data_IF_913789827876
#
_entry.id   IF_913789827876
#
_cell.length_a   1.000
_cell.length_b   1.000
_cell.length_c   1.000
_cell.angle_alpha   90.00
_cell.angle_beta   90.00
_cell.angle_gamma   90.00
#
_symmetry.space_group_name_H-M   'P 1'
#
loop_
_entity.id
_entity.type
_entity.pdbx_description
1 polymer ?
2 polymer ?
3 water ?
#
# COMPACT_ATOMS: atom_id res chain seq x y z
N UNK A 1 -25.19 7.10 -7.99
CA UNK A 1 -24.85 7.11 -6.54
C UNK A 1 -23.66 6.22 -6.20
N UNK A 2 -22.97 6.58 -5.13
CA UNK A 2 -21.82 5.80 -4.64
C UNK A 2 -22.21 4.43 -4.10
N UNK A 3 -21.22 3.60 -3.83
CA UNK A 3 -21.44 2.21 -3.38
C UNK A 3 -22.06 2.13 -1.98
N UNK A 4 -21.85 3.14 -1.14
CA UNK A 4 -22.40 3.15 0.23
C UNK A 4 -23.83 3.66 0.29
N UNK A 5 -24.15 4.69 -0.50
CA UNK A 5 -25.48 5.31 -0.47
C UNK A 5 -26.50 4.57 -1.33
N UNK A 6 -26.02 3.71 -2.22
CA UNK A 6 -26.89 2.78 -2.94
C UNK A 6 -27.62 1.86 -1.96
N UNK A 7 -26.90 1.30 -0.98
CA UNK A 7 -27.50 0.31 -0.06
C UNK A 7 -27.71 0.76 1.40
N UNK A 8 -27.46 2.03 1.71
CA UNK A 8 -27.66 2.55 3.09
C UNK A 8 -29.15 2.72 3.50
N UNK A 9 -29.43 2.55 4.80
CA UNK A 9 -30.80 2.63 5.36
C UNK A 9 -30.87 3.49 6.62
N UNK A 12 -27.01 3.35 7.48
CA UNK A 12 -26.15 2.25 7.87
C UNK A 12 -26.08 1.17 6.79
N UNK A 13 -24.92 0.50 6.70
CA UNK A 13 -24.68 -0.52 5.68
C UNK A 13 -24.20 -1.81 6.34
N UNK A 14 -24.72 -2.93 5.88
CA UNK A 14 -24.38 -4.24 6.44
C UNK A 14 -22.92 -4.58 6.14
N UNK A 15 -22.21 -5.05 7.17
CA UNK A 15 -20.79 -5.43 7.05
C UNK A 15 -20.55 -6.25 5.79
N UNK A 16 -21.42 -7.22 5.55
CA UNK A 16 -21.26 -8.13 4.42
C UNK A 16 -21.22 -7.37 3.09
N UNK A 17 -22.00 -6.29 3.01
CA UNK A 17 -22.07 -5.46 1.80
C UNK A 17 -20.89 -4.52 1.72
N UNK A 18 -20.47 -4.01 2.87
CA UNK A 18 -19.26 -3.22 2.93
C UNK A 18 -18.11 -4.01 2.33
N UNK A 19 -18.02 -5.29 2.69
CA UNK A 19 -16.97 -6.16 2.21
C UNK A 19 -17.00 -6.26 0.69
N UNK A 20 -18.19 -6.38 0.12
CA UNK A 20 -18.32 -6.52 -1.33
C UNK A 20 -17.82 -5.26 -1.98
N UNK A 21 -18.21 -4.11 -1.43
CA UNK A 21 -17.77 -2.81 -1.94
C UNK A 21 -16.25 -2.71 -1.89
N UNK A 22 -15.65 -3.20 -0.79
CA UNK A 22 -14.19 -3.18 -0.63
C UNK A 22 -13.50 -3.92 -1.76
N UNK A 23 -14.10 -5.03 -2.19
CA UNK A 23 -13.55 -5.82 -3.28
C UNK A 23 -13.68 -5.12 -4.62
N UNK A 24 -14.82 -4.44 -4.81
CA UNK A 24 -15.03 -3.70 -6.04
C UNK A 24 -14.02 -2.55 -6.10
N UNK A 25 -13.60 -2.05 -4.93
CA UNK A 25 -12.57 -1.01 -4.86
C UNK A 25 -11.16 -1.56 -4.93
N UNK A 26 -11.04 -2.89 -5.04
CA UNK A 26 -9.75 -3.55 -5.22
C UNK A 26 -9.05 -3.89 -3.92
N UNK A 27 -9.82 -4.00 -2.84
CA UNK A 27 -9.28 -4.46 -1.57
C UNK A 27 -9.72 -5.90 -1.28
N UNK A 28 -9.14 -6.48 -0.23
CA UNK A 28 -9.31 -7.88 0.07
C UNK A 28 -9.58 -8.10 1.57
N UNK A 29 -10.82 -7.87 2.01
CA UNK A 29 -11.21 -8.16 3.39
C UNK A 29 -11.27 -9.67 3.68
N UNK A 30 -10.83 -10.07 4.87
CA UNK A 30 -10.96 -11.45 5.34
C UNK A 30 -11.99 -11.51 6.47
N UNK A 31 -12.29 -12.71 6.96
CA UNK A 31 -13.18 -12.83 8.13
C UNK A 31 -12.61 -12.14 9.39
N UNK A 32 -11.30 -12.01 9.49
CA UNK A 32 -10.67 -11.29 10.61
C UNK A 32 -11.06 -9.81 10.65
N UNK A 33 -11.08 -9.16 9.50
CA UNK A 33 -11.48 -7.75 9.40
C UNK A 33 -12.96 -7.55 9.68
N UNK A 34 -13.77 -8.49 9.23
CA UNK A 34 -15.20 -8.42 9.46
C UNK A 34 -15.48 -8.52 10.96
N UNK A 35 -14.76 -9.43 11.62
CA UNK A 35 -14.91 -9.59 13.04
C UNK A 35 -14.45 -8.35 13.79
N UNK A 36 -13.31 -7.79 13.39
CA UNK A 36 -12.82 -6.56 14.04
C UNK A 36 -13.85 -5.42 13.96
N UNK A 37 -14.36 -5.17 12.75
CA UNK A 37 -15.32 -4.09 12.53
C UNK A 37 -16.66 -4.39 13.23
N UNK A 38 -17.07 -5.66 13.22
CA UNK A 38 -18.25 -6.05 14.01
C UNK A 38 -18.10 -5.82 15.53
N UNK A 39 -16.92 -6.12 16.06
CA UNK A 39 -16.73 -6.17 17.51
C UNK A 39 -16.75 -4.81 18.14
N UNK A 40 -16.59 -3.76 17.35
CA UNK A 40 -16.73 -2.42 17.91
C UNK A 40 -17.91 -1.59 17.36
N UNK A 41 -18.48 -1.97 16.21
CA UNK A 41 -19.62 -1.20 15.66
C UNK A 41 -20.88 -2.00 15.37
N UNK A 42 -20.81 -3.32 15.52
CA UNK A 42 -22.00 -4.14 15.40
C UNK A 42 -22.18 -4.62 13.98
N UNK A 43 -23.38 -5.08 13.67
CA UNK A 43 -23.64 -5.71 12.38
C UNK A 43 -23.71 -4.71 11.23
N UNK A 44 -23.91 -3.42 11.54
CA UNK A 44 -24.07 -2.37 10.54
C UNK A 44 -23.26 -1.10 10.87
N UNK A 45 -22.69 -0.50 9.82
CA UNK A 45 -21.76 0.62 9.95
C UNK A 45 -22.38 1.91 9.40
N UNK A 46 -22.11 3.02 10.12
CA UNK A 46 -22.33 4.36 9.57
C UNK A 46 -21.29 4.66 8.51
N UNK A 47 -21.49 5.76 7.80
CA UNK A 47 -20.55 6.17 6.78
C UNK A 47 -19.14 6.23 7.37
N UNK A 48 -18.99 6.95 8.46
CA UNK A 48 -17.68 7.11 9.09
C UNK A 48 -17.09 5.76 9.52
N UNK A 49 -17.92 4.89 10.07
CA UNK A 49 -17.46 3.54 10.45
C UNK A 49 -17.04 2.71 9.25
N UNK A 50 -17.76 2.89 8.15
CA UNK A 50 -17.51 2.17 6.91
C UNK A 50 -16.21 2.61 6.25
N UNK A 51 -15.88 3.89 6.34
CA UNK A 51 -14.60 4.39 5.86
C UNK A 51 -13.42 3.89 6.72
N UNK A 52 -13.60 3.78 8.02
CA UNK A 52 -12.60 3.12 8.86
C UNK A 52 -12.41 1.69 8.37
N UNK A 53 -13.51 0.99 8.13
CA UNK A 53 -13.43 -0.39 7.66
C UNK A 53 -12.61 -0.48 6.37
N UNK A 54 -12.84 0.40 5.41
CA UNK A 54 -12.07 0.36 4.16
C UNK A 54 -10.59 0.58 4.43
N UNK A 55 -10.27 1.56 5.29
CA UNK A 55 -8.87 1.73 5.70
C UNK A 55 -8.34 0.41 6.32
N UNK A 56 -9.12 -0.19 7.20
CA UNK A 56 -8.79 -1.52 7.79
C UNK A 56 -8.50 -2.57 6.73
N UNK A 57 -9.15 -2.48 5.58
CA UNK A 57 -9.03 -3.48 4.53
C UNK A 57 -7.91 -3.22 3.53
N UNK A 58 -7.14 -2.15 3.73
CA UNK A 58 -6.05 -1.82 2.81
C UNK A 58 -4.94 -2.89 2.86
N UNK A 59 -4.60 -3.34 4.05
CA UNK A 59 -3.60 -4.37 4.21
C UNK A 59 -2.37 -4.06 3.39
N UNK A 60 -1.62 -3.02 3.78
CA UNK A 60 -0.48 -2.62 3.02
C UNK A 60 0.71 -3.55 3.21
N UNK A 61 0.56 -4.54 4.08
CA UNK A 61 1.58 -5.57 4.25
C UNK A 61 1.34 -6.77 3.33
N UNK A 62 0.32 -6.71 2.50
CA UNK A 62 0.10 -7.76 1.51
C UNK A 62 1.21 -7.71 0.46
N UNK A 63 1.86 -8.84 0.24
CA UNK A 63 2.79 -9.00 -0.87
C UNK A 63 3.04 -10.48 -1.12
N UNK A 64 3.69 -10.78 -2.24
CA UNK A 64 3.90 -12.16 -2.65
C UNK A 64 4.49 -13.03 -1.54
N UNK A 65 5.49 -12.52 -0.84
CA UNK A 65 6.21 -13.36 0.12
C UNK A 65 5.40 -13.64 1.37
N UNK A 66 4.47 -12.74 1.70
CA UNK A 66 3.55 -12.98 2.83
C UNK A 66 2.44 -13.95 2.40
N UNK A 67 1.95 -13.78 1.17
CA UNK A 67 0.87 -14.62 0.66
C UNK A 67 1.24 -16.10 0.52
N UNK A 68 2.48 -16.38 0.14
CA UNK A 68 2.88 -17.76 -0.19
C UNK A 68 3.15 -18.65 1.02
N UNK A 69 3.17 -18.09 2.23
CA UNK A 69 3.72 -18.82 3.39
C UNK A 69 3.10 -20.20 3.57
N UNK A 70 1.78 -20.29 3.49
CA UNK A 70 1.11 -21.58 3.70
C UNK A 70 1.46 -22.57 2.58
N UNK A 71 1.52 -22.09 1.35
CA UNK A 71 1.86 -22.96 0.22
C UNK A 71 3.30 -23.47 0.34
N UNK A 72 4.20 -22.62 0.84
CA UNK A 72 5.59 -23.05 1.01
C UNK A 72 5.67 -24.23 1.94
N UNK A 73 4.80 -24.23 2.95
CA UNK A 73 4.80 -25.33 3.92
C UNK A 73 4.60 -26.64 3.22
N UNK A 74 3.79 -26.66 2.16
CA UNK A 74 3.48 -27.90 1.45
C UNK A 74 4.52 -28.24 0.36
N UNK A 75 5.33 -27.27 -0.02
CA UNK A 75 6.39 -27.50 -0.99
C UNK A 75 7.70 -27.88 -0.27
N UNK A 76 7.87 -29.18 -0.01
CA UNK A 76 8.98 -29.70 0.81
C UNK A 76 10.38 -29.29 0.36
N UNK A 77 10.71 -29.63 -0.88
CA UNK A 77 12.03 -29.33 -1.44
C UNK A 77 12.12 -27.89 -1.97
N UNK A 78 11.20 -27.04 -1.55
CA UNK A 78 11.16 -25.63 -1.98
C UNK A 78 11.42 -25.52 -3.48
N UNK A 79 10.75 -26.38 -4.25
CA UNK A 79 10.92 -26.39 -5.70
C UNK A 79 10.26 -25.20 -6.34
N UNK A 80 9.22 -24.69 -5.70
CA UNK A 80 8.46 -23.55 -6.23
C UNK A 80 7.08 -23.85 -6.82
N UNK A 81 6.75 -25.12 -7.07
CA UNK A 81 5.46 -25.46 -7.68
C UNK A 81 4.59 -26.31 -6.74
N UNK A 82 3.28 -26.22 -6.94
CA UNK A 82 2.33 -27.19 -6.37
C UNK A 82 1.32 -27.53 -7.48
N UNK A 83 0.69 -28.70 -7.39
CA UNK A 83 -0.34 -29.09 -8.35
C UNK A 83 -1.66 -28.36 -8.04
N UNK A 84 -2.54 -28.25 -9.05
CA UNK A 84 -3.86 -27.62 -8.84
C UNK A 84 -4.62 -28.25 -7.70
N UNK A 85 -4.62 -29.57 -7.68
CA UNK A 85 -5.40 -30.30 -6.73
C UNK A 85 -4.87 -30.13 -5.32
N UNK A 86 -3.55 -30.12 -5.17
CA UNK A 86 -2.93 -29.70 -3.91
C UNK A 86 -3.43 -28.34 -3.46
N UNK A 87 -3.37 -27.36 -4.36
CA UNK A 87 -3.73 -25.99 -3.96
C UNK A 87 -5.23 -25.91 -3.68
N UNK A 88 -6.02 -26.62 -4.45
CA UNK A 88 -7.44 -26.72 -4.17
C UNK A 88 -7.74 -27.26 -2.75
N UNK A 89 -7.06 -28.34 -2.34
CA UNK A 89 -7.34 -28.94 -1.04
C UNK A 89 -6.95 -27.99 0.08
N UNK A 90 -5.85 -27.27 -0.13
CA UNK A 90 -5.35 -26.31 0.83
C UNK A 90 -6.36 -25.17 0.95
N UNK A 91 -6.80 -24.67 -0.19
CA UNK A 91 -7.68 -23.50 -0.21
C UNK A 91 -9.10 -23.77 0.28
N UNK A 92 -9.49 -25.02 0.31
CA UNK A 92 -10.84 -25.44 0.63
C UNK A 92 -10.93 -26.14 2.00
N UNK A 93 -9.81 -26.31 2.68
CA UNK A 93 -9.78 -26.95 4.00
C UNK A 93 -9.38 -25.97 5.12
N UNK A 94 -8.38 -25.15 4.88
CA UNK A 94 -7.89 -24.21 5.89
C UNK A 94 -8.36 -22.80 5.62
N UNK A 95 -8.18 -21.92 6.60
CA UNK A 95 -8.53 -20.51 6.46
C UNK A 95 -10.00 -20.20 6.25
N UNK A 96 -10.28 -19.09 5.58
CA UNK A 96 -11.64 -18.79 5.13
C UNK A 96 -11.87 -19.63 3.87
N UNK A 97 -12.23 -20.89 4.06
CA UNK A 97 -12.21 -21.89 2.99
C UNK A 97 -13.09 -21.51 1.83
N UNK A 98 -12.54 -21.59 0.63
CA UNK A 98 -13.33 -21.50 -0.60
C UNK A 98 -14.10 -22.78 -0.86
N UNK A 99 -15.13 -22.73 -1.70
CA UNK A 99 -15.72 -23.95 -2.26
C UNK A 99 -14.72 -24.54 -3.25
N UNK A 100 -14.87 -25.81 -3.57
CA UNK A 100 -14.05 -26.41 -4.61
C UNK A 100 -14.12 -25.58 -5.88
N UNK A 101 -15.33 -25.22 -6.27
CA UNK A 101 -15.56 -24.50 -7.52
C UNK A 101 -14.78 -23.17 -7.56
N UNK A 102 -14.88 -22.42 -6.47
CA UNK A 102 -14.21 -21.14 -6.36
C UNK A 102 -12.71 -21.31 -6.45
N UNK A 103 -12.19 -22.39 -5.88
CA UNK A 103 -10.76 -22.60 -5.86
C UNK A 103 -10.29 -22.97 -7.26
N UNK A 104 -10.93 -23.98 -7.84
CA UNK A 104 -10.65 -24.40 -9.22
C UNK A 104 -10.75 -23.28 -10.24
N UNK A 105 -11.76 -22.43 -10.09
CA UNK A 105 -11.91 -21.29 -11.00
C UNK A 105 -10.71 -20.36 -10.94
N UNK A 106 -10.20 -20.09 -9.74
CA UNK A 106 -9.02 -19.26 -9.58
C UNK A 106 -7.79 -19.92 -10.21
N UNK A 107 -7.66 -21.23 -10.01
CA UNK A 107 -6.50 -21.96 -10.49
C UNK A 107 -6.52 -22.11 -12.02
N UNK A 108 -7.70 -22.37 -12.57
CA UNK A 108 -7.88 -22.48 -14.03
C UNK A 108 -7.68 -21.15 -14.78
N UNK A 109 -8.09 -20.05 -14.15
CA UNK A 109 -7.92 -18.71 -14.74
C UNK A 109 -6.43 -18.39 -14.83
N UNK A 110 -5.68 -18.72 -13.79
CA UNK A 110 -4.26 -18.43 -13.77
C UNK A 110 -3.45 -19.32 -14.72
N UNK A 111 -3.77 -20.60 -14.78
CA UNK A 111 -3.00 -21.50 -15.63
C UNK A 111 -3.83 -22.63 -16.19
N UNK A 112 -3.38 -23.14 -17.33
CA UNK A 112 -3.95 -24.33 -17.94
C UNK A 112 -3.11 -25.57 -17.68
N UNK A 113 -1.97 -25.40 -17.00
CA UNK A 113 -1.15 -26.54 -16.61
C UNK A 113 -1.49 -26.96 -15.19
N UNK A 114 -1.22 -28.21 -14.87
CA UNK A 114 -1.47 -28.75 -13.55
C UNK A 114 -0.44 -28.29 -12.52
N UNK A 115 0.82 -28.26 -12.94
CA UNK A 115 1.92 -27.85 -12.08
C UNK A 115 1.95 -26.32 -12.05
N UNK A 116 1.63 -25.75 -10.88
CA UNK A 116 1.46 -24.30 -10.73
C UNK A 116 2.55 -23.64 -9.90
N UNK A 117 3.18 -22.61 -10.46
CA UNK A 117 4.11 -21.77 -9.72
C UNK A 117 3.31 -20.90 -8.76
N UNK A 118 3.31 -21.27 -7.50
CA UNK A 118 2.43 -20.57 -6.55
C UNK A 118 2.90 -19.17 -6.21
N UNK A 119 4.18 -18.85 -6.43
CA UNK A 119 4.63 -17.47 -6.21
C UNK A 119 3.98 -16.56 -7.26
N UNK A 120 4.00 -17.00 -8.51
CA UNK A 120 3.42 -16.23 -9.63
C UNK A 120 1.92 -16.15 -9.52
N UNK A 121 1.31 -17.19 -9.00
CA UNK A 121 -0.13 -17.18 -8.74
C UNK A 121 -0.46 -16.17 -7.62
N UNK A 122 0.32 -16.16 -6.56
CA UNK A 122 0.09 -15.18 -5.52
C UNK A 122 0.41 -13.77 -6.01
N UNK A 123 1.41 -13.60 -6.88
CA UNK A 123 1.72 -12.28 -7.40
C UNK A 123 0.56 -11.79 -8.23
N UNK A 124 -0.03 -12.68 -9.02
CA UNK A 124 -1.09 -12.29 -9.96
C UNK A 124 -2.37 -11.93 -9.23
N UNK A 125 -2.78 -12.68 -8.20
CA UNK A 125 -4.06 -12.37 -7.55
C UNK A 125 -4.05 -11.06 -6.78
N UNK A 126 -2.87 -10.46 -6.58
CA UNK A 126 -2.75 -9.17 -5.86
C UNK A 126 -3.22 -7.96 -6.65
N UNK A 127 -3.23 -8.07 -7.97
CA UNK A 127 -3.59 -6.94 -8.84
C UNK A 127 -5.10 -6.82 -9.05
N UNK B 1 -11.77 23.67 4.53
CA UNK B 1 -10.52 23.65 3.72
C UNK B 1 -9.93 22.23 3.54
N UNK B 2 -9.89 21.73 2.31
CA UNK B 2 -9.25 20.46 1.97
C UNK B 2 -9.20 20.35 0.45
N UNK B 3 -8.49 19.33 -0.04
CA UNK B 3 -8.26 19.23 -1.48
C UNK B 3 -9.54 19.07 -2.30
N UNK B 4 -10.57 18.44 -1.74
CA UNK B 4 -11.88 18.41 -2.40
C UNK B 4 -12.63 19.74 -2.28
N UNK B 5 -12.87 20.22 -1.06
CA UNK B 5 -13.69 21.43 -0.82
C UNK B 5 -13.14 22.74 -1.34
N UNK B 6 -11.86 22.79 -1.70
CA UNK B 6 -11.30 24.04 -2.22
C UNK B 6 -11.25 24.11 -3.75
N UNK B 7 -11.61 23.02 -4.42
CA UNK B 7 -11.56 22.97 -5.88
C UNK B 7 -12.92 22.72 -6.56
N UNK B 8 -13.82 22.02 -5.88
CA UNK B 8 -15.09 21.64 -6.49
C UNK B 8 -16.11 22.79 -6.49
N UNK B 9 -17.00 22.76 -7.48
CA UNK B 9 -18.22 23.55 -7.47
C UNK B 9 -19.41 22.60 -7.52
N UNK B 10 -20.49 22.97 -6.85
CA UNK B 10 -21.70 22.15 -6.77
C UNK B 10 -21.50 20.83 -6.02
N UNK B 11 -20.41 20.71 -5.27
CA UNK B 11 -20.06 19.46 -4.56
C UNK B 11 -19.51 18.35 -5.45
N UNK B 12 -18.94 18.75 -6.58
CA UNK B 12 -18.62 17.84 -7.67
C UNK B 12 -17.27 18.24 -8.25
N UNK B 13 -16.35 17.27 -8.33
CA UNK B 13 -14.97 17.52 -8.72
C UNK B 13 -14.63 16.71 -9.97
N UNK B 14 -14.08 17.38 -10.97
CA UNK B 14 -13.70 16.73 -12.22
C UNK B 14 -12.57 15.70 -11.99
N UNK B 15 -12.62 14.61 -12.74
CA UNK B 15 -11.65 13.53 -12.54
C UNK B 15 -10.23 14.09 -12.62
N UNK B 16 -9.97 14.94 -13.60
CA UNK B 16 -8.63 15.48 -13.82
C UNK B 16 -8.06 16.03 -12.50
N UNK B 17 -8.86 16.79 -11.78
CA UNK B 17 -8.43 17.38 -10.51
C UNK B 17 -8.38 16.38 -9.37
N UNK B 18 -9.22 15.36 -9.45
CA UNK B 18 -9.21 14.28 -8.46
C UNK B 18 -7.88 13.55 -8.57
N UNK B 19 -7.43 13.35 -9.80
CA UNK B 19 -6.15 12.71 -10.02
C UNK B 19 -5.03 13.58 -9.49
N UNK B 20 -5.16 14.88 -9.66
CA UNK B 20 -4.20 15.82 -9.12
C UNK B 20 -4.15 15.69 -7.62
N UNK B 21 -5.30 15.61 -6.98
CA UNK B 21 -5.32 15.42 -5.52
C UNK B 21 -4.69 14.09 -5.13
N UNK B 22 -5.02 13.04 -5.87
CA UNK B 22 -4.45 11.70 -5.62
C UNK B 22 -2.92 11.78 -5.58
N UNK B 23 -2.35 12.52 -6.51
CA UNK B 23 -0.90 12.68 -6.61
C UNK B 23 -0.34 13.48 -5.43
N UNK B 24 -1.06 14.53 -5.04
CA UNK B 24 -0.67 15.27 -3.84
C UNK B 24 -0.71 14.37 -2.60
N UNK B 25 -1.58 13.37 -2.60
CA UNK B 25 -1.65 12.43 -1.48
C UNK B 25 -0.63 11.30 -1.60
N UNK B 26 0.15 11.32 -2.68
CA UNK B 26 1.22 10.37 -2.87
C UNK B 26 0.82 9.15 -3.64
N UNK B 27 -0.28 9.23 -4.40
CA UNK B 27 -0.71 8.12 -5.26
C UNK B 27 -0.35 8.42 -6.70
N UNK B 28 -0.53 7.44 -7.58
CA UNK B 28 -0.11 7.56 -8.96
C UNK B 28 -1.11 7.00 -9.98
N UNK B 29 -2.21 7.71 -10.23
CA UNK B 29 -3.21 7.26 -11.21
C UNK B 29 -2.79 7.45 -12.67
N UNK B 30 -3.10 6.47 -13.50
CA UNK B 30 -2.85 6.55 -14.93
C UNK B 30 -4.19 6.69 -15.61
N UNK B 31 -4.18 6.79 -16.93
CA UNK B 31 -5.42 6.88 -17.71
C UNK B 31 -6.28 5.62 -17.54
N UNK B 32 -5.64 4.50 -17.26
CA UNK B 32 -6.35 3.28 -16.92
C UNK B 32 -7.18 3.47 -15.65
N UNK B 33 -6.65 4.18 -14.67
CA UNK B 33 -7.37 4.42 -13.41
C UNK B 33 -8.49 5.45 -13.63
N UNK B 34 -8.22 6.46 -14.42
CA UNK B 34 -9.25 7.45 -14.76
C UNK B 34 -10.42 6.83 -15.51
N UNK B 35 -10.12 5.96 -16.47
CA UNK B 35 -11.16 5.28 -17.25
C UNK B 35 -12.11 4.52 -16.34
N UNK B 36 -11.55 3.79 -15.38
CA UNK B 36 -12.37 3.00 -14.46
C UNK B 36 -13.45 3.86 -13.83
N UNK B 37 -13.04 4.93 -13.14
CA UNK B 37 -13.96 5.76 -12.38
C UNK B 37 -14.92 6.54 -13.30
N UNK B 38 -14.46 6.87 -14.50
CA UNK B 38 -15.29 7.56 -15.50
C UNK B 38 -16.45 6.69 -15.96
N UNK B 39 -16.17 5.44 -16.24
CA UNK B 39 -17.19 4.45 -16.61
C UNK B 39 -18.26 4.30 -15.53
N UNK B 40 -17.92 4.58 -14.26
CA UNK B 40 -18.87 4.44 -13.17
C UNK B 40 -19.64 5.71 -12.80
N UNK B 41 -19.02 6.88 -12.89
CA UNK B 41 -19.64 8.10 -12.32
C UNK B 41 -19.61 9.33 -13.22
N UNK B 42 -19.07 9.19 -14.43
CA UNK B 42 -19.03 10.28 -15.40
C UNK B 42 -17.71 11.02 -15.34
N UNK B 43 -17.72 12.26 -15.85
CA UNK B 43 -16.52 13.10 -15.93
C UNK B 43 -16.25 13.87 -14.62
N UNK B 44 -17.22 13.88 -13.70
CA UNK B 44 -17.05 14.55 -12.40
C UNK B 44 -17.61 13.68 -11.27
N UNK B 45 -17.12 13.91 -10.05
CA UNK B 45 -17.38 13.02 -8.92
C UNK B 45 -17.82 13.75 -7.65
N UNK B 46 -18.76 13.16 -6.92
CA UNK B 46 -19.13 13.67 -5.60
C UNK B 46 -18.04 13.33 -4.60
N UNK B 47 -18.16 13.91 -3.40
CA UNK B 47 -17.18 13.60 -2.37
C UNK B 47 -17.04 12.10 -2.16
N UNK B 48 -18.16 11.39 -2.15
CA UNK B 48 -18.17 9.95 -1.84
C UNK B 48 -17.56 9.14 -2.98
N UNK B 49 -17.94 9.49 -4.20
CA UNK B 49 -17.35 8.87 -5.38
C UNK B 49 -15.83 9.10 -5.41
N UNK B 50 -15.42 10.27 -4.92
CA UNK B 50 -14.01 10.67 -4.92
C UNK B 50 -13.18 9.89 -3.92
N UNK B 51 -13.75 9.56 -2.77
CA UNK B 51 -13.07 8.71 -1.80
C UNK B 51 -12.93 7.28 -2.32
N UNK B 52 -13.91 6.83 -3.10
CA UNK B 52 -13.82 5.53 -3.77
C UNK B 52 -12.68 5.50 -4.78
N UNK B 53 -12.56 6.56 -5.57
CA UNK B 53 -11.47 6.70 -6.52
C UNK B 53 -10.12 6.62 -5.83
N UNK B 54 -9.97 7.37 -4.73
CA UNK B 54 -8.73 7.37 -3.99
C UNK B 54 -8.38 5.97 -3.50
N UNK B 55 -9.38 5.18 -3.14
CA UNK B 55 -9.14 3.83 -2.64
C UNK B 55 -8.74 2.93 -3.79
N UNK B 56 -9.33 3.15 -4.95
CA UNK B 56 -9.00 2.37 -6.13
C UNK B 56 -7.55 2.57 -6.52
N UNK B 57 -6.99 3.74 -6.20
CA UNK B 57 -5.61 4.05 -6.49
C UNK B 57 -4.63 3.82 -5.33
N UNK B 58 -5.08 3.35 -4.16
CA UNK B 58 -4.12 3.20 -3.05
C UNK B 58 -3.11 2.09 -3.23
N UNK B 59 -3.42 1.08 -4.04
CA UNK B 59 -2.58 -0.14 -4.15
C UNK B 59 -2.00 -0.46 -5.53
N UNK B 60 -1.14 0.39 -6.08
CA UNK B 60 -0.51 0.05 -7.37
C UNK B 60 0.55 -1.05 -7.24
N UNK B 61 1.38 -0.99 -6.19
CA UNK B 61 2.38 -2.01 -5.93
C UNK B 61 3.39 -2.21 -7.08
N UNK B 62 3.72 -1.13 -7.79
CA UNK B 62 4.66 -1.23 -8.90
C UNK B 62 6.04 -1.60 -8.37
N UNK B 63 6.79 -2.42 -9.09
CA UNK B 63 8.22 -2.64 -8.79
C UNK B 63 9.10 -2.30 -9.98
N UNK B 64 10.34 -1.90 -9.72
CA UNK B 64 11.19 -1.34 -10.77
C UNK B 64 11.37 -2.24 -12.01
N UNK B 65 11.33 -3.56 -11.82
CA UNK B 65 11.55 -4.48 -12.95
C UNK B 65 10.44 -4.47 -14.02
N UNK B 66 9.24 -4.04 -13.66
CA UNK B 66 8.18 -3.90 -14.66
C UNK B 66 8.23 -2.53 -15.35
N UNK B 67 8.63 -1.49 -14.61
CA UNK B 67 8.75 -0.14 -15.15
C UNK B 67 9.92 0.00 -16.15
N UNK B 68 11.02 -0.67 -15.84
CA UNK B 68 12.20 -0.83 -16.71
C UNK B 68 11.91 -1.17 -18.19
N UNK B 69 10.86 -1.98 -18.42
CA UNK B 69 10.68 -2.78 -19.64
C UNK B 69 10.78 -2.02 -20.96
N UNK B 70 10.10 -0.88 -21.09
CA UNK B 70 10.11 -0.15 -22.35
C UNK B 70 11.50 0.47 -22.56
N UNK B 71 12.12 0.94 -21.48
CA UNK B 71 13.46 1.51 -21.57
C UNK B 71 14.48 0.47 -22.03
N UNK B 72 14.45 -0.72 -21.42
CA UNK B 72 15.38 -1.77 -21.82
C UNK B 72 15.11 -2.28 -23.25
N UNK B 73 13.90 -2.07 -23.77
CA UNK B 73 13.57 -2.41 -25.16
C UNK B 73 14.38 -1.54 -26.11
N UNK B 74 14.73 -0.35 -25.65
CA UNK B 74 15.60 0.56 -26.38
C UNK B 74 17.11 0.38 -26.08
N UNK B 75 17.43 -0.18 -24.90
CA UNK B 75 18.82 -0.47 -24.52
C UNK B 75 19.25 -1.81 -25.11
N UNK B 76 19.37 -1.85 -26.44
CA UNK B 76 19.65 -3.09 -27.18
C UNK B 76 20.88 -3.89 -26.68
N UNK B 77 21.80 -3.23 -26.00
CA UNK B 77 22.99 -3.88 -25.46
C UNK B 77 22.89 -4.33 -24.02
N UNK B 78 21.93 -3.77 -23.28
CA UNK B 78 21.73 -4.05 -21.86
C UNK B 78 22.85 -3.47 -21.01
N UNK B 79 23.22 -2.23 -21.33
CA UNK B 79 24.20 -1.47 -20.55
C UNK B 79 23.56 -0.82 -19.32
N UNK B 80 22.24 -0.70 -19.33
CA UNK B 80 21.51 -0.11 -18.19
C UNK B 80 21.35 1.40 -18.24
N UNK B 81 21.89 2.02 -19.28
CA UNK B 81 21.90 3.48 -19.42
C UNK B 81 21.15 3.90 -20.69
N UNK B 82 20.53 5.08 -20.64
CA UNK B 82 20.03 5.79 -21.85
C UNK B 82 20.25 7.30 -21.67
N UNK B 83 20.19 8.05 -22.77
CA UNK B 83 20.43 9.50 -22.69
C UNK B 83 19.15 10.24 -22.33
N UNK B 84 19.31 11.43 -21.78
CA UNK B 84 18.17 12.25 -21.39
C UNK B 84 17.19 12.38 -22.54
N UNK B 85 17.71 12.85 -23.66
CA UNK B 85 16.88 13.11 -24.82
C UNK B 85 16.24 11.83 -25.37
N UNK B 86 16.96 10.71 -25.27
CA UNK B 86 16.40 9.43 -25.69
C UNK B 86 15.16 9.10 -24.83
N UNK B 87 15.32 9.26 -23.52
CA UNK B 87 14.23 9.03 -22.56
C UNK B 87 13.10 10.04 -22.70
N UNK B 88 13.43 11.29 -22.99
CA UNK B 88 12.39 12.29 -23.19
C UNK B 88 11.57 11.88 -24.37
N UNK B 89 12.26 11.52 -25.46
CA UNK B 89 11.58 11.06 -26.65
C UNK B 89 10.65 9.89 -26.33
N UNK B 90 11.15 8.93 -25.58
CA UNK B 90 10.35 7.74 -25.30
C UNK B 90 9.12 8.16 -24.51
N UNK B 91 9.37 8.86 -23.40
CA UNK B 91 8.32 9.28 -22.48
C UNK B 91 7.26 10.21 -23.05
N UNK B 92 7.54 10.78 -24.22
CA UNK B 92 6.63 11.73 -24.82
C UNK B 92 5.98 11.23 -26.12
N UNK B 93 6.25 9.98 -26.52
CA UNK B 93 5.67 9.38 -27.74
C UNK B 93 4.79 8.15 -27.49
N UNK B 94 5.11 7.39 -26.45
CA UNK B 94 4.31 6.22 -26.08
C UNK B 94 3.62 6.40 -24.75
N UNK B 95 2.64 5.55 -24.49
CA UNK B 95 1.94 5.48 -23.21
C UNK B 95 1.12 6.71 -22.92
N UNK B 96 0.99 7.06 -21.63
CA UNK B 96 0.29 8.28 -21.20
C UNK B 96 1.30 9.40 -21.30
N UNK B 97 1.54 9.81 -22.54
CA UNK B 97 2.68 10.64 -22.88
C UNK B 97 2.71 11.97 -22.11
N UNK B 98 3.90 12.30 -21.63
CA UNK B 98 4.15 13.56 -20.94
C UNK B 98 4.43 14.61 -21.99
N UNK B 99 4.27 15.88 -21.63
CA UNK B 99 4.76 16.94 -22.52
C UNK B 99 6.28 16.89 -22.49
N UNK B 100 6.92 17.59 -23.43
CA UNK B 100 8.37 17.63 -23.48
C UNK B 100 8.90 18.31 -22.21
N UNK B 101 8.25 19.39 -21.80
CA UNK B 101 8.65 20.09 -20.57
C UNK B 101 8.56 19.17 -19.33
N UNK B 102 7.51 18.35 -19.27
CA UNK B 102 7.32 17.45 -18.12
C UNK B 102 8.40 16.39 -18.09
N UNK B 103 8.64 15.78 -19.24
CA UNK B 103 9.74 14.82 -19.37
C UNK B 103 11.06 15.43 -18.94
N UNK B 104 11.39 16.62 -19.45
CA UNK B 104 12.70 17.22 -19.14
C UNK B 104 12.81 17.65 -17.67
N UNK B 105 11.81 18.33 -17.12
CA UNK B 105 11.86 18.66 -15.68
C UNK B 105 12.15 17.41 -14.85
N UNK B 106 11.45 16.32 -15.13
CA UNK B 106 11.63 15.11 -14.35
C UNK B 106 13.04 14.53 -14.53
N UNK B 107 13.48 14.41 -15.77
CA UNK B 107 14.82 13.90 -16.06
C UNK B 107 15.91 14.76 -15.42
N UNK B 108 15.80 16.08 -15.56
CA UNK B 108 16.78 17.01 -14.97
C UNK B 108 16.78 16.95 -13.44
N UNK B 109 15.63 16.66 -12.85
CA UNK B 109 15.54 16.55 -11.40
C UNK B 109 16.33 15.37 -10.87
N UNK B 110 16.29 14.25 -11.59
CA UNK B 110 16.96 13.01 -11.19
C UNK B 110 18.47 13.04 -11.38
N UNK B 111 18.93 13.68 -12.46
CA UNK B 111 20.36 13.68 -12.79
C UNK B 111 20.78 14.99 -13.45
N UNK B 112 22.00 15.42 -13.13
CA UNK B 112 22.64 16.53 -13.83
C UNK B 112 23.37 16.00 -15.07
N UNK B 113 23.84 14.77 -15.00
CA UNK B 113 24.55 14.12 -16.10
C UNK B 113 23.59 13.62 -17.18
N UNK B 114 24.09 13.58 -18.41
CA UNK B 114 23.27 13.32 -19.59
C UNK B 114 22.90 11.83 -19.78
N UNK B 115 23.81 10.94 -19.40
CA UNK B 115 23.51 9.50 -19.43
C UNK B 115 22.82 9.11 -18.12
N UNK B 116 21.65 8.50 -18.26
CA UNK B 116 20.82 8.16 -17.11
C UNK B 116 20.65 6.65 -16.96
N UNK B 117 21.01 6.14 -15.79
CA UNK B 117 20.72 4.77 -15.42
C UNK B 117 19.21 4.64 -15.17
N UNK B 118 18.50 4.00 -16.12
CA UNK B 118 17.03 3.95 -16.04
C UNK B 118 16.51 3.02 -14.94
N UNK B 119 17.30 2.02 -14.56
CA UNK B 119 17.01 1.25 -13.35
C UNK B 119 16.95 2.18 -12.14
N UNK B 120 17.92 3.09 -12.09
CA UNK B 120 18.10 4.00 -10.97
C UNK B 120 17.00 5.06 -11.01
N UNK B 121 16.66 5.53 -12.20
CA UNK B 121 15.58 6.52 -12.36
C UNK B 121 14.24 5.94 -11.91
N UNK B 122 14.00 4.69 -12.28
CA UNK B 122 12.74 4.03 -12.00
C UNK B 122 12.60 3.73 -10.53
N UNK B 123 13.69 3.37 -9.88
CA UNK B 123 13.69 3.13 -8.43
C UNK B 123 13.46 4.44 -7.68
N UNK B 124 14.00 5.53 -8.20
CA UNK B 124 13.86 6.81 -7.56
C UNK B 124 12.43 7.33 -7.53
N UNK B 125 11.71 7.27 -8.65
CA UNK B 125 10.36 7.89 -8.71
C UNK B 125 9.28 7.09 -7.99
N UNK B 126 9.56 5.82 -7.72
CA UNK B 126 8.69 4.97 -6.94
C UNK B 126 8.64 5.33 -5.45
N UNK B 127 9.55 6.17 -4.98
CA UNK B 127 9.57 6.52 -3.53
C UNK B 127 9.15 7.96 -3.28
N UNK C 2 -17.23 5.97 16.34
CA UNK C 2 -16.26 6.60 15.40
C UNK C 2 -14.95 6.95 16.11
N UNK C 3 -13.81 6.64 15.50
CA UNK C 3 -12.52 6.95 16.13
C UNK C 3 -12.21 8.45 16.13
N UNK C 4 -12.54 9.10 15.02
CA UNK C 4 -12.50 10.58 14.94
C UNK C 4 -13.45 11.22 15.99
N UNK C 5 -14.76 11.03 15.83
CA UNK C 5 -15.74 11.70 16.72
C UNK C 5 -15.67 11.38 18.21
N UNK C 6 -14.94 10.34 18.57
CA UNK C 6 -14.79 9.97 19.97
C UNK C 6 -13.84 10.90 20.71
N UNK C 7 -12.82 11.40 20.02
CA UNK C 7 -11.81 12.24 20.65
C UNK C 7 -11.76 13.66 20.10
N UNK C 8 -12.43 13.93 18.98
CA UNK C 8 -12.34 15.24 18.35
C UNK C 8 -13.01 16.32 19.18
N UNK C 9 -12.42 17.51 19.16
CA UNK C 9 -12.97 18.71 19.76
C UNK C 9 -13.30 19.72 18.63
N UNK C 10 -14.48 20.33 18.72
CA UNK C 10 -14.93 21.29 17.69
C UNK C 10 -14.70 20.87 16.24
N UNK C 11 -14.90 19.59 15.95
CA UNK C 11 -14.81 19.07 14.59
C UNK C 11 -13.40 18.84 14.11
N UNK C 12 -12.45 18.89 15.04
CA UNK C 12 -11.03 18.87 14.70
C UNK C 12 -10.22 17.95 15.63
N UNK C 13 -9.36 17.14 15.03
CA UNK C 13 -8.59 16.13 15.77
C UNK C 13 -7.10 16.42 15.66
N UNK C 14 -6.43 16.44 16.80
CA UNK C 14 -4.96 16.54 16.84
C UNK C 14 -4.30 15.43 16.02
N UNK C 15 -3.15 15.78 15.42
CA UNK C 15 -2.39 14.86 14.61
C UNK C 15 -1.97 13.62 15.44
N UNK C 16 -1.49 13.86 16.65
CA UNK C 16 -1.08 12.79 17.54
C UNK C 16 -2.20 11.79 17.73
N UNK C 17 -3.43 12.28 17.84
CA UNK C 17 -4.57 11.39 17.93
C UNK C 17 -4.91 10.73 16.59
N UNK C 18 -4.67 11.44 15.50
CA UNK C 18 -4.90 10.93 14.15
C UNK C 18 -4.00 9.72 13.84
N UNK C 19 -2.73 9.85 14.21
CA UNK C 19 -1.74 8.80 14.00
C UNK C 19 -2.12 7.51 14.75
N UNK C 20 -2.56 7.70 15.99
CA UNK C 20 -2.99 6.61 16.83
C UNK C 20 -4.14 5.86 16.17
N UNK C 21 -5.12 6.60 15.66
CA UNK C 21 -6.21 6.02 14.86
C UNK C 21 -5.68 5.25 13.65
N UNK C 22 -4.71 5.81 12.96
CA UNK C 22 -4.12 5.13 11.80
C UNK C 22 -3.51 3.77 12.19
N UNK C 23 -2.81 3.72 13.30
CA UNK C 23 -2.26 2.48 13.86
C UNK C 23 -3.35 1.50 14.18
N UNK C 24 -4.36 1.94 14.90
CA UNK C 24 -5.50 1.09 15.25
C UNK C 24 -6.13 0.56 13.98
N UNK C 25 -6.06 1.32 12.89
CA UNK C 25 -6.57 0.87 11.60
C UNK C 25 -5.58 0.02 10.80
N UNK C 26 -4.40 -0.27 11.35
CA UNK C 26 -3.42 -1.14 10.70
C UNK C 26 -2.37 -0.44 9.84
N UNK C 27 -2.24 0.88 9.98
CA UNK C 27 -1.21 1.64 9.26
C UNK C 27 -0.08 2.02 10.20
N UNK C 28 1.01 2.50 9.60
CA UNK C 28 2.24 2.80 10.31
C UNK C 28 2.78 4.18 9.96
N UNK C 29 2.18 5.22 10.55
CA UNK C 29 2.61 6.60 10.33
C UNK C 29 3.92 6.92 11.02
N UNK C 30 4.72 7.74 10.37
CA UNK C 30 5.94 8.27 10.96
C UNK C 30 5.82 9.77 11.04
N UNK C 31 6.83 10.42 11.62
CA UNK C 31 6.80 11.88 11.75
C UNK C 31 6.91 12.55 10.37
N UNK C 32 7.44 11.84 9.38
CA UNK C 32 7.42 12.33 7.99
C UNK C 32 5.98 12.50 7.50
N UNK C 33 5.10 11.58 7.88
CA UNK C 33 3.70 11.66 7.49
C UNK C 33 2.99 12.80 8.26
N UNK C 34 3.35 12.92 9.52
CA UNK C 34 2.79 13.96 10.37
C UNK C 34 3.25 15.34 9.93
N UNK C 35 4.50 15.45 9.50
CA UNK C 35 5.03 16.70 8.96
C UNK C 35 4.26 17.10 7.72
N UNK C 36 3.96 16.14 6.86
CA UNK C 36 3.29 16.45 5.61
C UNK C 36 1.91 17.01 5.86
N UNK C 37 1.19 16.40 6.79
CA UNK C 37 -0.18 16.82 7.04
C UNK C 37 -0.19 18.14 7.81
N UNK C 38 0.80 18.35 8.68
CA UNK C 38 0.87 19.57 9.48
C UNK C 38 1.16 20.78 8.61
N UNK C 39 2.09 20.63 7.67
CA UNK C 39 2.45 21.69 6.72
C UNK C 39 1.24 22.21 5.95
N UNK C 40 0.32 21.31 5.64
CA UNK C 40 -0.90 21.69 4.94
C UNK C 40 -1.96 22.29 5.85
N UNK C 41 -2.15 21.73 7.05
CA UNK C 41 -3.36 22.01 7.84
C UNK C 41 -3.16 22.43 9.30
N UNK C 42 -1.92 22.49 9.78
CA UNK C 42 -1.69 22.87 11.16
C UNK C 42 -1.66 21.68 12.12
N UNK C 43 -1.89 21.98 13.40
CA UNK C 43 -1.73 21.02 14.48
C UNK C 43 -2.94 20.09 14.66
N UNK C 44 -4.12 20.50 14.18
CA UNK C 44 -5.33 19.66 14.23
C UNK C 44 -6.03 19.58 12.88
N UNK C 45 -6.91 18.60 12.72
CA UNK C 45 -7.47 18.25 11.40
C UNK C 45 -8.98 18.06 11.40
N UNK C 46 -9.64 18.64 10.40
CA UNK C 46 -11.05 18.36 10.15
C UNK C 46 -11.20 16.92 9.67
N UNK C 47 -12.43 16.43 9.67
CA UNK C 47 -12.67 15.08 9.20
C UNK C 47 -12.12 14.84 7.82
N UNK C 48 -12.34 15.80 6.92
CA UNK C 48 -11.94 15.64 5.53
C UNK C 48 -10.40 15.58 5.38
N UNK C 49 -9.72 16.41 6.18
CA UNK C 49 -8.26 16.47 6.22
C UNK C 49 -7.67 15.20 6.81
N UNK C 50 -8.40 14.65 7.78
CA UNK C 50 -8.04 13.40 8.45
C UNK C 50 -8.03 12.25 7.44
N UNK C 51 -9.10 12.13 6.67
CA UNK C 51 -9.16 11.12 5.64
C UNK C 51 -7.99 11.24 4.65
N UNK C 52 -7.57 12.46 4.38
CA UNK C 52 -6.42 12.68 3.50
C UNK C 52 -5.16 12.12 4.17
N UNK C 53 -5.04 12.40 5.46
CA UNK C 53 -3.93 11.89 6.24
C UNK C 53 -3.86 10.38 6.19
N UNK C 54 -5.00 9.71 6.34
CA UNK C 54 -5.01 8.25 6.35
C UNK C 54 -4.55 7.67 5.02
N UNK C 55 -4.82 8.36 3.91
CA UNK C 55 -4.28 7.95 2.61
C UNK C 55 -2.75 8.10 2.57
N UNK C 56 -2.24 9.22 3.05
CA UNK C 56 -0.78 9.40 3.13
C UNK C 56 -0.04 8.40 4.00
N UNK C 57 -0.75 7.77 4.94
CA UNK C 57 -0.13 6.80 5.87
C UNK C 57 0.02 5.38 5.34
N UNK C 58 -0.41 5.15 4.10
CA UNK C 58 -0.32 3.85 3.52
C UNK C 58 1.14 3.74 3.05
N UNK C 59 1.78 2.64 3.39
CA UNK C 59 3.20 2.44 3.09
C UNK C 59 3.48 1.05 2.61
N UNK C 60 2.91 0.68 1.46
CA UNK C 60 3.12 -0.64 0.82
C UNK C 60 4.61 -1.01 0.67
N UNK C 61 5.42 -0.02 0.25
CA UNK C 61 6.80 -0.29 -0.20
C UNK C 61 7.80 -0.66 0.90
N UNK C 62 7.43 -0.49 2.17
CA UNK C 62 8.30 -0.92 3.23
C UNK C 62 8.69 -2.40 2.99
N UNK C 63 9.99 -2.68 3.09
CA UNK C 63 10.51 -4.05 3.00
C UNK C 63 11.67 -4.23 3.96
N UNK C 64 12.04 -5.48 4.22
CA UNK C 64 13.04 -5.78 5.23
C UNK C 64 14.39 -5.12 4.92
N UNK C 65 14.78 -5.17 3.65
CA UNK C 65 16.09 -4.70 3.22
C UNK C 65 16.22 -3.19 3.39
N UNK C 66 15.11 -2.48 3.38
CA UNK C 66 15.15 -1.05 3.59
C UNK C 66 15.26 -0.80 5.09
N UNK C 67 14.40 -1.49 5.84
CA UNK C 67 14.28 -1.30 7.27
C UNK C 67 15.56 -1.51 8.08
N UNK C 68 16.41 -2.41 7.64
CA UNK C 68 17.60 -2.80 8.38
C UNK C 68 18.78 -1.84 8.26
N UNK C 69 18.74 -0.92 7.30
CA UNK C 69 19.91 -0.13 6.95
C UNK C 69 20.59 0.59 8.10
N UNK C 70 19.81 1.16 9.04
CA UNK C 70 20.44 1.77 10.21
C UNK C 70 21.12 0.72 11.09
N UNK C 71 20.52 -0.47 11.19
CA UNK C 71 21.09 -1.56 12.00
C UNK C 71 22.37 -2.14 11.37
N UNK C 72 22.35 -2.36 10.05
CA UNK C 72 23.54 -2.84 9.33
C UNK C 72 24.75 -1.93 9.52
N UNK C 73 24.52 -0.63 9.50
CA UNK C 73 25.55 0.37 9.74
C UNK C 73 26.25 0.16 11.07
N UNK C 74 25.52 -0.32 12.09
CA UNK C 74 26.14 -0.67 13.37
C UNK C 74 26.74 -2.07 13.42
N UNK C 75 26.55 -2.87 12.38
CA UNK C 75 26.98 -4.26 12.35
C UNK C 75 28.23 -4.40 11.52
N UNK C 76 29.37 -4.57 12.17
CA UNK C 76 30.63 -4.80 11.43
C UNK C 76 30.71 -6.28 11.09
N UNK C 77 31.35 -6.60 9.97
CA UNK C 77 31.45 -7.98 9.51
C UNK C 77 30.12 -8.64 9.16
N UNK C 78 29.06 -7.83 9.02
CA UNK C 78 27.78 -8.30 8.53
C UNK C 78 27.40 -9.65 9.14
N UNK C 79 27.58 -9.76 10.45
CA UNK C 79 27.20 -10.96 11.18
C UNK C 79 25.71 -11.22 11.03
N UNK C 80 24.93 -10.16 10.89
CA UNK C 80 23.48 -10.23 10.88
C UNK C 80 22.86 -10.05 12.26
N UNK C 81 23.67 -9.73 13.26
CA UNK C 81 23.18 -9.69 14.63
C UNK C 81 23.58 -8.40 15.32
N UNK C 82 22.72 -7.94 16.23
CA UNK C 82 23.13 -6.94 17.21
C UNK C 82 22.59 -7.41 18.56
N UNK C 83 23.15 -6.88 19.62
CA UNK C 83 22.59 -7.13 20.95
C UNK C 83 21.32 -6.29 21.15
N UNK C 84 20.50 -6.70 22.12
CA UNK C 84 19.34 -5.97 22.51
C UNK C 84 19.68 -4.56 22.97
N UNK C 85 20.69 -4.43 23.81
CA UNK C 85 21.10 -3.10 24.29
C UNK C 85 21.51 -2.19 23.13
N UNK C 86 22.25 -2.74 22.16
CA UNK C 86 22.62 -2.01 20.95
C UNK C 86 21.38 -1.51 20.26
N UNK C 87 20.47 -2.43 19.95
CA UNK C 87 19.23 -2.08 19.26
C UNK C 87 18.40 -1.09 20.06
N UNK C 88 18.31 -1.30 21.35
CA UNK C 88 17.56 -0.37 22.19
C UNK C 88 18.16 1.02 22.08
N UNK C 89 19.49 1.11 22.19
CA UNK C 89 20.20 2.40 22.08
C UNK C 89 19.97 3.10 20.76
N UNK C 90 20.04 2.32 19.69
CA UNK C 90 19.77 2.86 18.38
C UNK C 90 18.34 3.38 18.36
N UNK C 91 17.38 2.51 18.69
CA UNK C 91 15.94 2.84 18.57
C UNK C 91 15.50 4.00 19.44
N UNK C 92 16.25 4.31 20.49
CA UNK C 92 15.88 5.37 21.41
C UNK C 92 16.69 6.64 21.24
N UNK C 93 17.69 6.60 20.36
CA UNK C 93 18.56 7.78 20.16
C UNK C 93 18.31 8.44 18.82
N UNK C 94 18.25 7.67 17.73
CA UNK C 94 17.98 8.24 16.40
C UNK C 94 16.55 8.10 15.95
N UNK C 95 16.13 8.99 15.04
CA UNK C 95 14.83 8.89 14.35
C UNK C 95 13.63 9.28 15.18
N UNK C 96 12.48 8.65 14.96
CA UNK C 96 11.32 8.90 15.81
C UNK C 96 11.51 8.08 17.07
N UNK C 97 12.41 8.54 17.92
CA UNK C 97 12.88 7.84 19.11
C UNK C 97 11.79 7.25 19.99
N UNK C 98 11.99 6.02 20.42
CA UNK C 98 11.06 5.37 21.33
C UNK C 98 11.62 5.54 22.73
N UNK C 99 10.79 5.33 23.75
CA UNK C 99 11.29 5.28 25.12
C UNK C 99 12.12 3.98 25.28
N UNK C 100 12.97 3.93 26.29
CA UNK C 100 13.71 2.72 26.60
C UNK C 100 12.76 1.53 26.69
N UNK C 101 11.67 1.75 27.42
CA UNK C 101 10.69 0.72 27.76
C UNK C 101 10.02 0.20 26.50
N UNK C 102 9.61 1.10 25.61
CA UNK C 102 8.99 0.66 24.34
C UNK C 102 9.97 -0.14 23.48
N UNK C 103 11.22 0.28 23.47
CA UNK C 103 12.25 -0.42 22.71
C UNK C 103 12.42 -1.81 23.28
N UNK C 104 12.55 -1.89 24.60
CA UNK C 104 12.72 -3.18 25.25
C UNK C 104 11.52 -4.09 25.10
N UNK C 105 10.30 -3.55 25.16
CA UNK C 105 9.08 -4.33 24.97
C UNK C 105 9.02 -4.95 23.59
N UNK C 106 9.43 -4.18 22.58
CA UNK C 106 9.43 -4.68 21.22
C UNK C 106 10.53 -5.74 21.05
N UNK C 107 11.71 -5.47 21.58
CA UNK C 107 12.80 -6.45 21.49
C UNK C 107 12.41 -7.72 22.30
N UNK C 108 11.87 -7.55 23.49
CA UNK C 108 11.50 -8.71 24.31
C UNK C 108 10.36 -9.54 23.76
N UNK C 109 9.41 -8.91 23.08
CA UNK C 109 8.34 -9.66 22.45
C UNK C 109 8.88 -10.51 21.26
N UNK C 110 9.93 -10.05 20.59
CA UNK C 110 10.52 -10.81 19.48
C UNK C 110 11.35 -11.99 19.95
N UNK C 111 12.22 -11.76 20.94
CA UNK C 111 13.09 -12.82 21.42
C UNK C 111 13.39 -12.67 22.89
N UNK C 112 13.67 -13.80 23.53
CA UNK C 112 14.13 -13.77 24.91
C UNK C 112 15.65 -13.97 24.97
N UNK C 113 16.32 -13.96 23.81
CA UNK C 113 17.76 -14.07 23.75
C UNK C 113 18.38 -12.69 23.53
N UNK C 114 19.62 -12.51 23.98
CA UNK C 114 20.30 -11.22 23.91
C UNK C 114 20.75 -10.84 22.50
N UNK C 115 21.15 -11.85 21.73
CA UNK C 115 21.66 -11.65 20.38
C UNK C 115 20.47 -11.63 19.43
N UNK C 116 20.21 -10.50 18.81
CA UNK C 116 19.05 -10.36 17.93
C UNK C 116 19.45 -10.43 16.47
N UNK C 117 18.80 -11.33 15.75
CA UNK C 117 18.83 -11.33 14.30
C UNK C 117 17.97 -10.18 13.80
N UNK C 118 18.61 -9.07 13.45
CA UNK C 118 17.84 -7.84 13.19
C UNK C 118 17.07 -7.91 11.86
N UNK C 119 17.55 -8.72 10.93
CA UNK C 119 16.77 -8.97 9.71
C UNK C 119 15.43 -9.66 10.04
N UNK C 120 15.49 -10.73 10.83
CA UNK C 120 14.29 -11.47 11.23
C UNK C 120 13.39 -10.60 12.13
N UNK C 121 14.01 -9.73 12.92
CA UNK C 121 13.26 -8.81 13.76
C UNK C 121 12.44 -7.86 12.89
N UNK C 122 13.09 -7.32 11.85
CA UNK C 122 12.45 -6.40 10.93
C UNK C 122 11.36 -7.08 10.09
N UNK C 123 11.66 -8.27 9.57
CA UNK C 123 10.67 -9.11 8.89
C UNK C 123 9.44 -9.32 9.78
N UNK C 124 9.68 -9.65 11.06
CA UNK C 124 8.58 -9.85 11.98
C UNK C 124 7.71 -8.59 12.17
N UNK C 125 8.29 -7.40 12.35
CA UNK C 125 7.44 -6.21 12.57
C UNK C 125 6.75 -5.77 11.28
N UNK C 126 7.21 -6.27 10.13
CA UNK C 126 6.54 -6.01 8.85
C UNK C 126 5.44 -7.01 8.55
N UNK C 127 5.15 -7.90 9.49
CA UNK C 127 4.19 -8.97 9.25
C UNK C 127 2.81 -8.67 9.81
N UNK D 1 -2.61 -15.43 6.45
CA UNK D 1 -1.67 -15.72 5.29
C UNK D 1 -2.33 -16.46 4.12
N UNK D 2 -2.76 -17.69 4.38
CA UNK D 2 -3.70 -18.34 3.46
C UNK D 2 -4.97 -17.52 3.40
N UNK D 3 -5.37 -16.93 4.53
CA UNK D 3 -6.56 -16.09 4.51
C UNK D 3 -6.37 -14.85 3.62
N UNK D 4 -5.15 -14.32 3.56
CA UNK D 4 -4.87 -13.19 2.66
C UNK D 4 -5.06 -13.62 1.22
N UNK D 5 -4.63 -14.83 0.87
CA UNK D 5 -4.81 -15.35 -0.50
C UNK D 5 -6.30 -15.52 -0.85
N UNK D 6 -7.04 -16.06 0.10
CA UNK D 6 -8.45 -16.33 -0.10
C UNK D 6 -9.19 -15.00 -0.25
N UNK D 7 -8.78 -13.99 0.52
CA UNK D 7 -9.40 -12.67 0.45
C UNK D 7 -9.20 -12.02 -0.92
N UNK D 8 -8.04 -12.22 -1.52
CA UNK D 8 -7.77 -11.69 -2.85
C UNK D 8 -8.40 -12.49 -3.97
N UNK D 9 -8.68 -13.77 -3.72
CA UNK D 9 -9.39 -14.62 -4.71
C UNK D 9 -10.85 -14.20 -4.78
N UNK D 10 -11.43 -13.89 -3.62
CA UNK D 10 -12.78 -13.37 -3.56
C UNK D 10 -12.82 -11.97 -4.15
N UNK D 11 -11.78 -11.17 -3.93
CA UNK D 11 -11.70 -9.86 -4.57
C UNK D 11 -11.75 -10.06 -6.06
N UNK D 12 -11.01 -11.03 -6.56
CA UNK D 12 -10.92 -11.26 -8.01
C UNK D 12 -12.25 -11.70 -8.66
N UNK D 13 -13.17 -12.25 -7.85
CA UNK D 13 -14.44 -12.77 -8.37
C UNK D 13 -15.33 -11.66 -8.89
N UNK D 14 -15.25 -10.49 -8.27
CA UNK D 14 -16.14 -9.40 -8.63
C UNK D 14 -15.53 -8.54 -9.74
N UNK D 15 -15.79 -8.95 -10.98
CA UNK D 15 -15.41 -8.23 -12.20
C UNK D 15 -13.95 -7.73 -12.18
N UNK E 1 3.02 -0.35 -18.25
CA UNK E 1 4.34 -0.30 -17.57
C UNK E 1 5.03 1.05 -17.80
N UNK E 2 5.20 1.44 -19.06
CA UNK E 2 5.58 2.84 -19.34
C UNK E 2 4.54 3.79 -18.74
N UNK E 3 3.28 3.40 -18.80
CA UNK E 3 2.22 4.13 -18.14
C UNK E 3 2.47 4.32 -16.64
N UNK E 4 3.02 3.29 -15.99
CA UNK E 4 3.29 3.36 -14.55
C UNK E 4 4.44 4.32 -14.30
N UNK E 5 5.45 4.28 -15.17
CA UNK E 5 6.53 5.24 -15.09
C UNK E 5 5.96 6.65 -15.15
N UNK E 6 5.14 6.92 -16.16
CA UNK E 6 4.60 8.26 -16.36
C UNK E 6 3.69 8.64 -15.19
N UNK E 7 2.95 7.68 -14.64
CA UNK E 7 2.07 7.95 -13.51
C UNK E 7 2.87 8.40 -12.31
N UNK E 8 4.00 7.75 -12.03
CA UNK E 8 4.84 8.15 -10.89
C UNK E 8 5.60 9.43 -11.11
N UNK E 9 5.97 9.74 -12.35
CA UNK E 9 6.56 11.03 -12.65
C UNK E 9 5.56 12.13 -12.31
N UNK E 10 4.34 12.00 -12.82
CA UNK E 10 3.29 12.98 -12.47
C UNK E 10 3.09 13.13 -10.95
N UNK E 11 3.10 12.00 -10.22
CA UNK E 11 3.01 12.02 -8.76
C UNK E 11 4.15 12.85 -8.20
N UNK E 12 5.35 12.50 -8.64
CA UNK E 12 6.59 13.08 -8.13
C UNK E 12 6.70 14.57 -8.42
N UNK E 13 6.24 15.01 -9.59
CA UNK E 13 6.44 16.41 -10.00
C UNK E 13 5.19 17.26 -9.71
N UNK E 14 4.24 16.68 -8.99
CA UNK E 14 3.02 17.38 -8.67
C UNK E 14 3.33 18.62 -7.81
N UNK E 15 2.62 19.70 -8.07
CA UNK E 15 2.84 20.97 -7.36
C UNK E 15 1.54 21.51 -6.75
N UNK F 1 14.85 5.18 7.13
CA UNK F 1 14.47 3.74 7.27
C UNK F 1 14.29 3.36 8.73
N UNK F 2 15.13 3.88 9.61
CA UNK F 2 14.91 3.63 11.05
C UNK F 2 13.49 4.09 11.45
N UNK F 3 13.03 5.18 10.84
CA UNK F 3 11.69 5.66 11.13
C UNK F 3 10.61 4.65 10.71
N UNK F 4 10.83 3.95 9.61
CA UNK F 4 9.85 2.94 9.20
C UNK F 4 9.77 1.84 10.27
N UNK F 5 10.91 1.48 10.84
CA UNK F 5 10.98 0.44 11.87
C UNK F 5 10.21 0.89 13.09
N UNK F 6 10.51 2.10 13.55
CA UNK F 6 9.84 2.66 14.72
C UNK F 6 8.35 2.80 14.51
N UNK F 7 7.96 3.17 13.28
CA UNK F 7 6.55 3.31 12.95
C UNK F 7 5.87 1.98 13.08
N UNK F 8 6.51 0.91 12.61
CA UNK F 8 5.86 -0.40 12.70
C UNK F 8 5.83 -0.91 14.13
N UNK F 9 6.81 -0.51 14.93
CA UNK F 9 6.81 -0.91 16.34
C UNK F 9 5.62 -0.25 17.02
N UNK F 10 5.47 1.06 16.84
CA UNK F 10 4.30 1.77 17.38
C UNK F 10 2.98 1.20 16.88
N UNK F 11 2.89 0.81 15.60
CA UNK F 11 1.64 0.20 15.13
C UNK F 11 1.33 -1.06 15.96
N UNK F 12 2.35 -1.84 16.28
CA UNK F 12 2.16 -3.13 16.95
C UNK F 12 1.79 -3.05 18.42
N UNK F 13 2.20 -1.99 19.11
CA UNK F 13 1.83 -1.87 20.53
C UNK F 13 0.34 -1.54 20.67
N UNK F 14 -0.33 -1.31 19.55
CA UNK F 14 -1.74 -0.94 19.50
C UNK F 14 -2.66 -2.08 19.05
N UNK F 15 -2.10 -3.04 18.30
CA UNK F 15 -2.88 -4.09 17.62
C UNK F 15 -3.58 -5.05 18.58
#
# INVERSE_FOLDING_TARGET
KDMFNTKSSNGKLRIEDASHNARKLGLAPSSTDEKKIRDLYGDSLTYEQYLEYLTMCVHDRDNMEELIKMFSHFDNNSSGFLTKNQMKNILTTWGDALTEQEANDALNAFSSEDRINYKLFCEDILS
KDMFNTKSSNGKLRIEDASHNARKLGLAPSSTDEKKIRDLYGDSLTYEQYLEYLTMCVHDRDNMEELIKMFSHFDNNSSGFLTKNQMKNILTTWGDALTEQEANDALNAFSSEDRINYKLFCEDILS
KDMFNTKSSNGKLRIEDASHNARKLGLAPSSTDEKKIRDLYGDSLTYEQYLEYLTMCVHDRDNMEELIKMFSHFDNNSSGFLTKNQMKNILTTWGDALTEQEANDALNAFSSEDRINYKLFCEDILS
SLMRVQAHIRKRMVA
SLMRVQAHIRKRMVA
SLMRVQAHIRKRMVA
#
